data_IF_354121098275
#
_entry.id   IF_354121098275
#
_cell.length_a   1.000
_cell.length_b   1.000
_cell.length_c   1.000
_cell.angle_alpha   90.00
_cell.angle_beta   90.00
_cell.angle_gamma   90.00
#
_symmetry.space_group_name_H-M   'P 1'
#
loop_
_entity.id
_entity.type
_entity.pdbx_description
1 polymer ?
#
# COMPACT_ATOMS: atom_id res chain seq x y z
N UNK A 1 -11.75 34.72 -10.28
CA UNK A 1 -13.23 33.39 -10.49
C UNK A 1 -13.90 34.26 -11.42
N UNK A 2 -14.01 32.83 -12.47
CA UNK A 2 -14.23 33.16 -14.08
C UNK A 2 -16.12 33.33 -13.62
N UNK A 3 -16.71 34.65 -14.27
CA UNK A 3 -18.00 34.89 -14.40
C UNK A 3 -19.02 33.60 -14.69
N UNK A 4 -18.51 32.65 -15.79
CA UNK A 4 -18.97 31.45 -15.75
C UNK A 4 -19.33 30.50 -14.95
N UNK A 5 -18.13 30.69 -14.35
CA UNK A 5 -18.74 29.59 -12.97
C UNK A 5 -19.79 29.82 -12.00
N UNK A 6 -20.14 31.34 -11.98
CA UNK A 6 -20.95 30.98 -11.42
C UNK A 6 -22.57 31.38 -12.01
N UNK A 7 -22.50 31.29 -12.88
CA UNK A 7 -23.70 30.67 -13.78
C UNK A 7 -24.27 29.59 -13.60
N UNK A 8 -22.75 28.83 -13.41
CA UNK A 8 -23.41 27.29 -13.82
C UNK A 8 -23.91 26.95 -12.20
N UNK A 9 -23.53 27.38 -11.38
CA UNK A 9 -23.82 26.98 -9.82
C UNK A 9 -25.05 27.67 -9.39
N UNK A 10 -25.64 28.82 -10.25
CA UNK A 10 -27.04 29.19 -10.15
C UNK A 10 -27.56 28.29 -10.17
N UNK A 11 -27.42 27.37 -11.57
CA UNK A 11 -28.22 27.17 -12.45
C UNK A 11 -28.38 25.43 -11.98
N UNK A 12 -28.03 25.32 -10.96
CA UNK A 12 -28.17 24.06 -10.36
C UNK A 12 -29.81 24.18 -9.50
N UNK A 13 -30.60 22.98 -9.38
CA UNK A 13 -31.86 22.92 -8.77
C UNK A 13 -31.12 22.21 -7.66
N UNK A 14 -31.52 23.09 -6.66
CA UNK A 14 -31.52 22.79 -4.78
C UNK A 14 -31.64 21.32 -4.64
N UNK A 15 -30.22 20.57 -4.54
CA UNK A 15 -31.14 18.99 -4.56
C UNK A 15 -31.61 18.50 -3.25
N UNK A 16 -32.82 18.10 -2.99
CA UNK A 16 -33.37 17.89 -2.01
C UNK A 16 -32.88 16.73 -1.60
N UNK A 17 -32.42 16.73 0.15
CA UNK A 17 -31.95 15.62 0.75
C UNK A 17 -32.72 13.72 -0.47
N UNK A 18 -32.48 13.37 -1.27
CA UNK A 18 -32.89 12.37 -2.12
C UNK A 18 -31.69 11.03 -1.19
N UNK A 19 -31.83 10.46 -0.39
CA UNK A 19 -30.94 8.74 0.34
C UNK A 19 -30.68 7.96 -0.83
N UNK A 20 -29.53 7.63 -1.57
CA UNK A 20 -29.09 7.39 -2.36
C UNK A 20 -30.53 6.19 -3.17
N UNK A 21 -30.63 7.11 -3.97
CA UNK A 21 -31.26 6.63 -5.64
C UNK A 21 -30.80 6.47 -6.67
N UNK A 22 -29.12 7.00 -6.82
CA UNK A 22 -28.75 6.48 -8.17
C UNK A 22 -28.06 5.55 -8.26
N UNK A 23 -28.29 4.28 -7.16
CA UNK A 23 -28.18 2.87 -7.47
C UNK A 23 -28.56 1.86 -8.19
N UNK A 24 -29.75 2.16 -9.21
CA UNK A 24 -30.15 1.84 -10.04
C UNK A 24 -29.99 2.60 -11.36
N UNK A 25 -29.51 2.19 -12.15
CA UNK A 25 -29.73 1.13 -13.16
C UNK A 25 -28.36 0.92 -14.27
N UNK A 26 -27.24 0.58 -13.90
CA UNK A 26 -25.75 0.27 -14.81
C UNK A 26 -26.06 -1.41 -15.04
N UNK A 27 -26.15 -1.43 -16.14
CA UNK A 27 -25.85 -3.05 -16.90
C UNK A 27 -25.24 -3.85 -16.09
N UNK A 28 -25.79 -5.21 -16.02
CA UNK A 28 -24.62 -6.32 -15.28
C UNK A 28 -23.35 -5.79 -15.82
N UNK A 29 -22.61 -5.67 -14.79
CA UNK A 29 -21.27 -5.85 -15.33
C UNK A 29 -20.72 -6.75 -16.61
N UNK A 30 -20.22 -7.04 -17.30
CA UNK A 30 -19.69 -8.23 -18.39
C UNK A 30 -18.03 -7.90 -17.85
N UNK A 31 -17.79 -8.97 -16.68
CA UNK A 31 -16.28 -9.26 -16.41
C UNK A 31 -15.53 -9.26 -17.63
N UNK A 32 -15.55 -9.99 -18.28
CA UNK A 32 -14.65 -9.90 -20.23
C UNK A 32 -14.56 -8.41 -20.72
N UNK A 33 -15.22 -7.67 -20.34
CA UNK A 33 -15.44 -6.02 -20.90
C UNK A 33 -14.24 -5.17 -19.96
N UNK A 34 -13.49 -4.26 -20.78
CA UNK A 34 -13.25 -3.59 -19.52
C UNK A 34 -14.55 -2.23 -19.38
N UNK A 35 -14.44 -2.24 -18.31
CA UNK A 35 -15.67 -1.71 -18.03
C UNK A 35 -15.73 -1.39 -16.04
N UNK A 36 -16.55 -0.34 -15.77
CA UNK A 36 -16.86 -0.31 -14.39
C UNK A 36 -17.75 -1.09 -13.81
N UNK A 37 -17.42 -1.69 -12.25
CA UNK A 37 -18.16 -2.68 -12.09
C UNK A 37 -18.92 -1.96 -11.09
N UNK A 38 -20.51 -2.19 -10.52
CA UNK A 38 -21.14 -0.80 -9.74
C UNK A 38 -21.02 -2.22 -8.54
N UNK A 39 -20.51 -1.39 -7.31
CA UNK A 39 -20.54 -2.13 -6.11
C UNK A 39 -22.10 -2.37 -4.86
N UNK A 40 -22.83 -3.11 -5.61
CA UNK A 40 -24.35 -3.70 -5.52
C UNK A 40 -24.09 -4.10 -3.80
N UNK A 41 -25.33 -3.82 -2.98
CA UNK A 41 -25.17 -4.83 -1.80
C UNK A 41 -25.21 -6.14 -1.84
N UNK A 42 -25.79 -6.20 -2.55
CA UNK A 42 -25.98 -7.85 -3.43
C UNK A 42 -24.70 -8.18 -3.68
N UNK A 43 -23.63 -7.63 -4.39
CA UNK A 43 -22.64 -7.94 -5.02
C UNK A 43 -21.71 -8.49 -3.37
N UNK A 44 -21.94 -7.56 -2.72
CA UNK A 44 -21.18 -7.07 -1.39
C UNK A 44 -21.52 -8.35 -0.50
N UNK A 45 -22.41 -8.64 -0.17
CA UNK A 45 -23.11 -9.48 0.20
C UNK A 45 -22.90 -11.47 0.31
N UNK A 46 -22.83 -10.96 -1.37
CA UNK A 46 -22.34 -12.66 -2.14
C UNK A 46 -20.43 -12.35 -1.91
N UNK A 47 -19.90 -11.97 -1.99
CA UNK A 47 -18.63 -11.31 -1.83
C UNK A 47 -18.02 -11.66 -0.72
N UNK A 48 -18.81 -11.43 0.68
CA UNK A 48 -18.81 -11.55 2.34
C UNK A 48 -19.04 -13.19 2.18
N UNK A 49 -19.89 -13.23 1.79
CA UNK A 49 -20.34 -14.65 1.67
C UNK A 49 -19.10 -15.96 1.47
N UNK A 50 -19.13 -15.73 0.23
CA UNK A 50 -17.72 -16.46 -0.38
C UNK A 50 -16.11 -16.41 0.35
N UNK A 51 -15.85 -15.51 0.68
CA UNK A 51 -14.74 -15.22 2.14
C UNK A 51 -15.06 -16.31 2.64
N UNK A 52 -15.88 -15.79 3.43
CA UNK A 52 -16.40 -16.87 4.97
C UNK A 52 -16.27 -18.22 4.40
N UNK A 53 -16.94 -18.60 3.18
CA UNK A 53 -17.21 -20.11 2.61
C UNK A 53 -15.32 -20.17 2.27
N UNK A 54 -14.53 -19.96 1.89
CA UNK A 54 -13.56 -20.07 1.67
C UNK A 54 -12.24 -19.94 2.72
N UNK A 55 -12.58 -19.08 3.50
CA UNK A 55 -11.97 -19.13 5.00
C UNK A 55 -10.93 -17.83 5.24
N UNK A 56 -11.11 -17.08 3.85
CA UNK A 56 -10.37 -15.45 3.69
C UNK A 56 -10.53 -14.62 4.84
N UNK A 57 -9.80 -13.70 5.38
CA UNK A 57 -9.86 -13.00 6.08
C UNK A 57 -9.37 -11.76 5.60
N UNK A 58 -9.93 -10.61 5.18
CA UNK A 58 -9.36 -9.45 4.84
C UNK A 58 -9.78 -8.45 6.25
N UNK A 59 -8.98 -7.85 6.63
CA UNK A 59 -8.86 -6.50 6.96
C UNK A 59 -8.85 -4.91 6.34
N UNK A 60 -9.32 -4.32 6.23
CA UNK A 60 -9.32 -2.91 5.59
C UNK A 60 -8.73 -1.96 6.26
N UNK A 61 -7.82 -0.89 6.25
CA UNK A 61 -7.47 0.20 6.77
C UNK A 61 -7.55 1.39 5.94
N UNK A 62 -7.58 2.65 6.77
CA UNK A 62 -7.19 4.02 5.82
C UNK A 62 -6.51 4.95 7.05
N UNK A 63 -5.15 5.85 6.41
CA UNK A 63 -4.87 6.59 6.96
C UNK A 63 -3.61 6.62 5.89
N UNK A 64 -2.34 7.24 7.05
CA UNK A 64 -0.86 7.50 6.31
C UNK A 64 0.06 6.30 6.89
N UNK A 65 0.69 5.97 5.90
CA UNK A 65 1.53 5.46 6.20
C UNK A 65 2.75 5.52 7.08
N UNK A 66 2.66 6.51 7.97
CA UNK A 66 3.14 7.27 9.01
C UNK A 66 2.58 6.63 10.38
N UNK A 67 1.17 6.61 10.07
CA UNK A 67 0.46 6.06 11.00
C UNK A 67 0.17 4.72 11.38
N UNK A 68 0.13 3.71 10.37
CA UNK A 68 -0.26 2.50 10.34
C UNK A 68 0.52 1.64 11.21
N UNK A 69 -0.12 1.34 12.28
CA UNK A 69 0.31 0.32 13.21
C UNK A 69 -0.11 -0.92 12.48
N UNK A 70 1.28 -1.32 12.69
CA UNK A 70 1.75 -2.82 11.77
C UNK A 70 1.01 -3.83 13.06
N UNK A 71 1.11 -3.49 14.43
CA UNK A 71 0.68 -4.83 15.23
C UNK A 71 -0.89 -5.05 15.67
N UNK A 72 -1.34 -3.68 15.19
CA UNK A 72 -3.03 -3.92 15.48
C UNK A 72 -3.10 -4.66 14.21
N UNK A 73 -2.52 -4.06 12.80
CA UNK A 73 -2.88 -4.92 11.82
C UNK A 73 -2.42 -6.31 11.47
N UNK A 74 -1.77 -6.81 12.99
CA UNK A 74 -1.49 -8.43 13.03
C UNK A 74 -0.66 -8.83 12.80
N UNK A 75 0.48 -7.73 13.38
CA UNK A 75 2.06 -7.85 12.98
C UNK A 75 2.51 -8.13 11.94
N UNK A 76 3.90 -8.84 11.24
CA UNK A 76 4.86 -8.94 10.17
C UNK A 76 4.16 -9.49 9.21
N UNK A 77 4.25 -9.25 7.96
CA UNK A 77 4.01 -10.21 6.86
C UNK A 77 4.75 -11.21 5.88
N UNK A 78 3.82 -12.14 5.62
CA UNK A 78 5.19 -13.00 4.93
C UNK A 78 5.27 -12.37 3.39
N UNK A 79 4.26 -11.96 3.09
CA UNK A 79 4.28 -11.48 1.60
C UNK A 79 3.84 -9.85 1.63
N UNK A 80 4.16 -8.69 1.23
CA UNK A 80 4.10 -7.68 1.03
C UNK A 80 4.38 -7.13 -0.55
N UNK A 81 3.07 -6.59 -0.79
CA UNK A 81 3.03 -6.01 -2.39
C UNK A 81 2.87 -4.99 -1.94
N UNK A 82 2.71 -3.70 -3.31
CA UNK A 82 3.04 -2.34 -3.37
C UNK A 82 2.93 -2.30 -4.78
N UNK A 83 2.11 -1.28 -5.76
CA UNK A 83 2.02 -1.61 -6.61
C UNK A 83 1.63 0.33 -7.19
N UNK A 84 2.63 0.61 -8.08
CA UNK A 84 2.62 2.67 -8.08
C UNK A 84 2.53 3.10 -6.99
N UNK A 85 3.24 3.38 -6.14
CA UNK A 85 3.47 4.05 -4.85
C UNK A 85 4.79 4.79 -4.47
N UNK A 86 5.64 4.45 -5.58
CA UNK A 86 6.93 5.27 -5.50
C UNK A 86 7.11 6.66 -6.09
N UNK A 87 5.76 6.83 -6.64
CA UNK A 87 5.69 8.22 -7.66
C UNK A 87 6.16 9.75 -7.01
N UNK A 88 5.99 9.74 -5.39
CA UNK A 88 5.81 11.12 -4.60
C UNK A 88 7.44 10.71 -3.72
N UNK A 89 8.22 11.45 -3.93
CA UNK A 89 9.68 11.46 -3.06
C UNK A 89 8.93 11.91 -1.44
N UNK A 90 8.58 12.73 -0.99
CA UNK A 90 7.87 13.42 0.13
C UNK A 90 7.79 11.81 0.70
N UNK A 91 6.75 10.94 0.05
CA UNK A 91 6.15 10.18 0.92
C UNK A 91 7.52 8.84 0.90
N UNK A 92 8.09 8.78 0.38
CA UNK A 92 9.33 7.61 0.53
C UNK A 92 9.82 7.65 1.65
N UNK A 93 10.06 8.48 2.49
CA UNK A 93 10.57 7.82 4.32
C UNK A 93 9.78 7.13 4.92
N UNK A 94 8.36 7.41 4.70
CA UNK A 94 6.95 7.13 5.27
C UNK A 94 7.49 5.33 4.85
N UNK A 95 6.91 5.48 3.40
CA UNK A 95 6.76 4.48 2.81
C UNK A 95 7.42 2.99 2.93
N UNK A 96 9.00 3.59 2.75
CA UNK A 96 10.23 2.61 3.56
C UNK A 96 10.50 2.50 4.35
N UNK A 97 10.05 3.08 5.64
CA UNK A 97 9.71 2.71 6.94
C UNK A 97 8.37 1.76 7.53
N UNK A 98 7.46 1.79 6.99
CA UNK A 98 6.63 0.83 6.59
C UNK A 98 6.95 -0.09 6.02
N UNK A 99 7.45 -0.70 4.91
CA UNK A 99 7.77 -1.74 3.80
C UNK A 99 8.48 -2.61 4.61
N UNK A 100 9.74 -1.75 5.51
CA UNK A 100 10.67 -2.62 6.51
C UNK A 100 10.00 -2.98 7.85
N UNK A 101 9.27 -2.24 8.33
CA UNK A 101 8.35 -2.17 9.45
C UNK A 101 7.48 -3.71 9.36
N UNK A 102 6.72 -3.65 8.55
CA UNK A 102 6.29 -5.07 7.62
C UNK A 102 6.59 -6.28 7.44
N UNK A 103 7.62 -6.15 6.72
CA UNK A 103 8.79 -7.61 6.92
C UNK A 103 9.79 -7.92 8.26
N UNK A 104 9.93 -6.78 9.04
CA UNK A 104 10.92 -7.26 9.75
C UNK A 104 10.55 -7.31 11.62
N UNK A 105 8.95 -6.22 11.38
CA UNK A 105 8.46 -6.41 12.52
C UNK A 105 9.10 -4.93 13.21
N UNK A 106 8.50 -4.60 14.75
CA UNK A 106 9.30 -3.82 15.66
C UNK A 106 9.52 -4.50 16.10
N UNK A 107 10.80 -3.82 16.69
CA UNK A 107 11.65 -3.93 18.09
C UNK A 107 11.41 -3.63 19.22
N UNK A 108 10.80 -4.41 19.91
CA UNK A 108 10.19 -4.41 21.18
C UNK A 108 11.63 -3.26 21.93
N UNK A 109 11.34 -2.24 22.07
CA UNK A 109 12.32 -1.34 23.00
C UNK A 109 11.36 -1.20 24.17
N UNK A 110 11.32 -2.08 24.86
CA UNK A 110 10.71 -2.10 26.05
C UNK A 110 11.64 -1.33 27.15
N UNK A 111 11.09 -0.28 27.50
CA UNK A 111 12.05 0.36 28.31
C UNK A 111 12.21 0.39 29.68
N UNK A 112 11.78 -0.94 30.47
CA UNK A 112 12.28 -1.58 31.43
C UNK A 112 12.89 -3.20 31.65
N UNK A 113 12.98 -3.38 30.10
CA UNK A 113 14.14 -4.68 30.29
C UNK A 113 15.53 -3.79 30.19
N UNK A 114 15.90 -3.65 30.95
CA UNK A 114 17.10 -2.69 31.34
C UNK A 114 18.57 -3.84 31.10
N UNK A 115 18.43 -5.06 31.77
CA UNK A 115 19.89 -6.26 31.85
C UNK A 115 19.10 -7.71 31.68
N UNK A 116 17.68 -7.93 31.58
CA UNK A 116 17.73 -9.57 31.01
C UNK A 116 17.76 -10.01 29.60
N UNK A 117 17.27 -8.96 29.21
CA UNK A 117 17.09 -9.42 27.34
C UNK A 117 18.28 -9.24 26.54
N UNK A 118 19.48 -8.23 27.33
CA UNK A 118 20.52 -8.54 26.12
C UNK A 118 21.49 -9.81 26.04
N UNK A 119 21.27 -10.74 27.10
CA UNK A 119 21.66 -11.63 26.88
C UNK A 119 20.64 -12.54 25.82
N UNK A 120 19.44 -13.00 25.87
CA UNK A 120 18.46 -13.32 25.13
C UNK A 120 18.87 -12.84 23.79
N UNK A 121 18.56 -11.92 23.58
CA UNK A 121 18.79 -11.18 21.90
C UNK A 121 19.98 -11.36 21.32
N UNK A 122 21.53 -12.30 22.28
CA UNK A 122 22.81 -12.73 21.90
C UNK A 122 22.48 -14.44 21.15
N UNK A 123 21.42 -14.90 21.98
CA UNK A 123 20.86 -15.72 21.33
C UNK A 123 19.67 -16.74 20.00
N UNK A 124 19.35 -15.60 20.29
CA UNK A 124 18.09 -15.34 18.81
C UNK A 124 18.83 -14.52 17.71
N UNK A 125 20.19 -15.12 17.01
CA UNK A 125 20.29 -14.93 15.95
C UNK A 125 18.35 -15.51 14.87
N UNK A 126 18.19 -13.89 14.81
CA UNK A 126 17.04 -14.25 13.79
C UNK A 126 16.90 -14.24 12.45
N UNK A 127 16.94 -15.53 12.21
CA UNK A 127 17.11 -15.67 10.75
C UNK A 127 16.42 -14.98 9.72
N UNK A 128 16.66 -14.67 8.56
CA UNK A 128 16.21 -13.28 7.64
C UNK A 128 14.84 -13.42 7.85
N UNK A 129 13.79 -13.27 8.65
CA UNK A 129 12.31 -13.97 8.28
C UNK A 129 11.74 -13.47 7.00
N UNK A 130 11.45 -15.36 6.76
CA UNK A 130 11.27 -15.28 5.22
C UNK A 130 9.80 -14.84 4.72
N UNK A 131 10.30 -13.82 4.51
CA UNK A 131 9.49 -12.68 3.80
C UNK A 131 9.52 -12.49 2.53
N UNK A 132 8.60 -11.80 2.03
CA UNK A 132 8.61 -11.35 0.19
C UNK A 132 7.88 -9.90 -0.02
N UNK A 133 9.35 -9.22 -0.13
CA UNK A 133 8.74 -7.71 -0.45
C UNK A 133 8.61 -7.63 -1.82
N UNK A 134 7.79 -6.99 -2.73
CA UNK A 134 7.49 -6.48 -4.05
C UNK A 134 7.06 -5.39 -4.27
N UNK A 135 7.70 -4.96 -4.98
CA UNK A 135 6.82 -3.02 -5.44
C UNK A 135 7.18 -3.45 -7.09
N UNK A 136 6.12 -3.01 -7.86
CA UNK A 136 5.30 -2.85 -9.40
C UNK A 136 5.36 -1.35 -9.39
N UNK A 137 6.19 -0.82 -10.35
CA UNK A 137 6.24 1.19 -10.71
C UNK A 137 6.25 0.56 -11.88
N UNK A 138 6.24 1.53 -12.73
CA UNK A 138 7.02 2.54 -13.47
C UNK A 138 8.44 2.82 -13.09
N UNK A 139 9.31 2.96 -14.59
CA UNK A 139 10.62 3.48 -13.78
C UNK A 139 11.07 4.80 -14.19
N UNK A 140 9.91 5.68 -14.58
CA UNK A 140 10.03 7.69 -14.06
C UNK A 140 8.30 7.74 -14.30
N UNK A 141 7.90 8.69 -13.16
CA UNK A 141 6.68 9.42 -12.91
C UNK A 141 6.74 10.68 -13.91
N UNK A 142 6.71 11.13 -14.98
CA UNK A 142 6.58 12.32 -15.23
C UNK A 142 5.81 13.47 -14.17
N UNK A 143 6.42 14.81 -13.89
CA UNK A 143 5.90 15.93 -12.97
C UNK A 143 6.06 15.74 -11.46
N UNK A 144 5.78 14.68 -11.17
CA UNK A 144 6.42 14.47 -9.64
C UNK A 144 7.16 14.30 -9.31
N UNK A 145 8.20 13.79 -10.13
CA UNK A 145 9.56 13.48 -9.98
C UNK A 145 10.39 12.07 -9.20
N UNK A 146 9.22 11.21 -8.76
CA UNK A 146 9.40 9.90 -8.38
C UNK A 146 10.24 9.23 -9.84
N UNK A 147 10.88 7.95 -8.87
CA UNK A 147 10.67 6.55 -9.57
C UNK A 147 11.62 5.44 -9.08
N UNK A 148 11.83 4.66 -10.03
CA UNK A 148 12.60 3.08 -9.24
C UNK A 148 13.94 4.12 -9.02
N UNK A 149 14.58 4.84 -9.30
CA UNK A 149 16.16 4.81 -9.18
C UNK A 149 16.34 5.64 -7.63
N UNK A 150 15.16 6.58 -7.48
CA UNK A 150 14.82 7.46 -6.42
C UNK A 150 14.48 6.47 -4.57
N UNK A 151 13.64 5.72 -5.25
CA UNK A 151 13.15 4.41 -4.18
C UNK A 151 14.15 3.73 -3.84
N UNK A 152 14.87 3.09 -4.70
CA UNK A 152 16.42 2.26 -4.66
C UNK A 152 17.54 3.01 -3.75
N UNK A 153 18.07 4.36 -4.31
CA UNK A 153 18.79 5.07 -3.34
C UNK A 153 18.12 5.21 -2.00
N UNK A 154 16.23 5.73 -2.00
CA UNK A 154 16.24 5.79 -0.15
C UNK A 154 15.85 4.42 0.55
N UNK A 155 16.08 3.34 0.02
CA UNK A 155 16.39 2.29 0.34
C UNK A 155 17.70 1.52 0.92
N UNK A 156 18.61 2.32 0.25
CA UNK A 156 20.12 1.90 -0.01
C UNK A 156 20.72 2.69 0.49
N UNK A 157 20.65 3.85 0.52
CA UNK A 157 21.47 4.95 1.56
C UNK A 157 20.82 4.43 3.25
N UNK A 158 19.68 4.28 3.24
CA UNK A 158 19.43 4.06 4.31
C UNK A 158 19.18 5.44 5.34
N UNK A 159 17.88 5.71 5.59
CA UNK A 159 17.75 6.82 6.24
C UNK A 159 16.85 6.18 7.95
N UNK A 160 17.34 7.07 8.81
CA UNK A 160 17.04 6.60 10.05
C UNK A 160 17.12 5.12 10.82
N UNK A 161 17.93 4.43 10.61
CA UNK A 161 18.55 3.37 10.59
C UNK A 161 17.96 2.13 9.59
N UNK A 162 16.89 2.44 8.79
CA UNK A 162 16.19 1.39 8.01
C UNK A 162 17.43 1.11 6.81
N UNK A 163 17.86 0.17 6.39
CA UNK A 163 18.56 0.26 5.21
C UNK A 163 18.42 -1.56 4.36
N UNK A 164 18.38 -1.65 3.24
CA UNK A 164 18.35 -3.05 2.24
C UNK A 164 18.80 -2.91 1.45
N UNK A 165 18.49 -4.02 0.59
CA UNK A 165 18.87 -3.93 -1.30
C UNK A 165 18.04 -4.27 -1.84
N UNK A 166 18.12 -3.33 -3.02
CA UNK A 166 17.18 -3.69 -4.33
C UNK A 166 17.47 -4.24 -5.35
N UNK A 167 16.44 -5.40 -5.17
CA UNK A 167 16.53 -6.20 -6.87
C UNK A 167 15.36 -6.00 -7.65
N UNK A 168 15.77 -5.31 -9.00
CA UNK A 168 14.89 -5.63 -9.99
C UNK A 168 14.65 -7.13 -10.65
N UNK A 169 13.84 -7.40 -10.35
CA UNK A 169 13.57 -9.14 -10.48
C UNK A 169 12.11 -9.03 -11.67
N UNK A 170 11.73 -8.33 -12.73
CA UNK A 170 10.97 -8.53 -13.80
C UNK A 170 11.03 -7.13 -14.33
N UNK A 171 10.59 -6.93 -15.71
CA UNK A 171 10.80 -6.06 -16.54
C UNK A 171 9.74 -5.89 -17.76
N UNK A 172 9.54 -5.13 -18.02
CA UNK A 172 8.26 -4.94 -19.22
C UNK A 172 8.86 -3.15 -19.98
N UNK A 173 9.44 -3.48 -21.32
CA UNK A 173 10.29 -2.35 -22.00
C UNK A 173 9.60 -2.07 -22.98
N UNK A 174 8.58 -2.25 -23.40
CA UNK A 174 7.23 -1.85 -24.38
C UNK A 174 6.41 -0.57 -23.65
N UNK A 175 6.34 0.48 -24.13
CA UNK A 175 5.72 1.97 -24.03
C UNK A 175 6.47 2.32 -22.72
N UNK A 176 5.75 2.65 -21.98
CA UNK A 176 6.16 3.53 -20.57
C UNK A 176 6.75 2.20 -19.62
N UNK A 177 8.12 2.29 -19.78
CA UNK A 177 8.96 1.02 -19.07
C UNK A 177 8.21 1.07 -17.77
N UNK A 178 8.17 -0.40 -16.95
CA UNK A 178 7.79 -1.02 -15.86
C UNK A 178 8.36 -1.89 -15.48
N UNK A 179 8.98 -2.28 -14.05
CA UNK A 179 9.59 -3.21 -13.32
C UNK A 179 8.91 -3.38 -12.03
N UNK A 180 8.81 -4.97 -11.44
CA UNK A 180 9.13 -5.59 -10.64
C UNK A 180 10.24 -5.74 -9.53
N UNK A 181 10.10 -4.64 -8.62
CA UNK A 181 10.98 -4.50 -7.16
C UNK A 181 11.48 -5.54 -6.31
N UNK A 182 11.97 -6.03 -5.77
CA UNK A 182 12.32 -7.18 -4.65
C UNK A 182 13.04 -6.59 -3.43
N UNK A 183 12.59 -6.03 -2.29
CA UNK A 183 13.49 -5.90 -1.36
C UNK A 183 13.77 -6.48 -0.39
N UNK A 184 15.42 -6.64 0.10
CA UNK A 184 15.49 -7.50 0.93
C UNK A 184 16.51 -6.41 2.04
N UNK A 185 15.68 -6.50 3.75
CA UNK A 185 16.23 -5.57 4.47
C UNK A 185 17.75 -6.37 5.17
N UNK A 186 18.31 -5.45 5.88
CA UNK A 186 19.24 -5.15 6.70
C UNK A 186 18.29 -6.09 8.04
N UNK A 187 18.61 -6.70 8.57
CA UNK A 187 18.39 -7.16 9.84
C UNK A 187 19.98 -6.73 10.74
#
# INVERSE_FOLDING_TARGET
MSSASEKFRQSQPESQLDADQDADLLPPADPTQSGDLPITPALTSAFVTALKDHHIRIRTFTGSWDTFDIQSAGGRYDLVLTSETIYRLESLPSLVRLLHRACVGEAHADPDASLTESASALTLSTSPGNYLCLIAAKLVYFGVGGGVSEFINAVELGESGVSGKVKTIWEQNTGVKRCILKVVWRT
#
